data_IF_641901853934
#
_entry.id   IF_641901853934
#
_cell.length_a   1.000
_cell.length_b   1.000
_cell.length_c   1.000
_cell.angle_alpha   90.00
_cell.angle_beta   90.00
_cell.angle_gamma   90.00
#
_symmetry.space_group_name_H-M   'P 1'
#
loop_
_entity.id
_entity.type
_entity.pdbx_description
1 polymer ?
#
# COMPACT_ATOMS: atom_id res chain seq x y z
N UNK A 1 4.27 -1.59 21.09
CA UNK A 1 4.22 -1.01 19.70
C UNK A 1 4.50 -2.06 19.36
N UNK A 2 3.36 -2.42 17.88
CA UNK A 2 4.01 -4.00 16.92
C UNK A 2 5.32 -4.02 15.91
N UNK A 3 5.99 -4.51 16.03
CA UNK A 3 7.04 -4.84 14.93
C UNK A 3 6.37 -5.01 13.82
N UNK A 4 6.16 -4.44 12.41
CA UNK A 4 5.95 -4.42 11.20
C UNK A 4 6.49 -5.56 10.54
N UNK A 5 7.85 -5.46 10.59
CA UNK A 5 9.03 -6.50 10.08
C UNK A 5 8.32 -7.78 9.97
N UNK A 6 8.14 -7.84 11.47
CA UNK A 6 7.81 -9.51 11.64
C UNK A 6 6.26 -9.86 10.67
N UNK A 7 5.53 -9.11 10.10
CA UNK A 7 4.33 -9.21 9.80
C UNK A 7 4.45 -9.88 8.27
N UNK A 8 4.02 -10.65 7.86
CA UNK A 8 4.20 -11.55 6.40
C UNK A 8 3.07 -10.35 5.70
N UNK A 9 1.81 -9.82 5.99
CA UNK A 9 1.33 -8.77 4.95
C UNK A 9 2.09 -7.28 4.69
N UNK A 10 2.97 -6.95 5.80
CA UNK A 10 3.82 -6.11 5.34
C UNK A 10 4.59 -6.34 4.56
N UNK A 11 5.64 -7.47 4.66
CA UNK A 11 6.76 -8.15 3.25
C UNK A 11 5.81 -7.76 1.95
N UNK A 12 4.80 -8.79 1.71
CA UNK A 12 3.83 -8.78 0.65
C UNK A 12 3.66 -7.53 0.12
N UNK A 13 3.10 -6.47 0.87
CA UNK A 13 2.66 -5.20 0.56
C UNK A 13 3.82 -4.02 0.20
N UNK A 14 5.26 -4.41 1.07
CA UNK A 14 6.28 -3.89 0.17
C UNK A 14 6.64 -4.22 -0.96
N UNK A 15 6.96 -5.67 -1.21
CA UNK A 15 7.04 -5.91 -2.38
C UNK A 15 6.44 -5.40 -3.45
N UNK A 16 4.71 -5.58 -3.14
CA UNK A 16 4.11 -5.19 -4.27
C UNK A 16 4.35 -4.18 -4.06
N UNK A 17 4.30 -2.80 -3.63
CA UNK A 17 4.72 -1.94 -3.89
C UNK A 17 6.25 -1.41 -4.85
N UNK A 18 7.08 -1.88 -5.05
CA UNK A 18 8.25 -1.90 -5.51
C UNK A 18 7.78 -2.52 -7.03
N UNK A 19 6.87 -3.56 -6.91
CA UNK A 19 6.54 -4.33 -8.61
C UNK A 19 5.72 -3.72 -8.70
N UNK A 20 4.52 -2.35 -8.72
CA UNK A 20 3.97 -1.35 -9.43
C UNK A 20 4.52 -0.74 -9.97
N UNK A 21 5.63 -0.05 -9.17
CA UNK A 21 6.72 0.94 -9.65
C UNK A 21 7.07 0.30 -10.84
N UNK A 22 7.77 -0.79 -11.31
CA UNK A 22 8.08 -1.19 -12.00
C UNK A 22 7.16 -1.87 -13.38
N UNK A 23 5.89 -2.26 -12.68
CA UNK A 23 5.21 -2.39 -13.87
C UNK A 23 4.66 -1.39 -15.18
N UNK A 24 4.60 0.18 -13.94
CA UNK A 24 4.11 0.86 -14.07
C UNK A 24 5.22 2.08 -14.88
N UNK A 25 6.33 1.69 -14.96
CA UNK A 25 7.53 2.00 -15.75
C UNK A 25 7.25 2.91 -17.24
N UNK A 26 7.06 1.68 -17.98
CA UNK A 26 6.69 1.79 -19.75
C UNK A 26 5.08 2.28 -19.87
N UNK A 27 4.64 2.61 -18.91
CA UNK A 27 3.12 3.45 -18.81
C UNK A 27 3.37 4.44 -19.85
N UNK A 28 2.78 5.41 -20.92
CA UNK A 28 2.68 6.49 -21.67
C UNK A 28 3.10 7.62 -20.77
N UNK A 29 3.57 9.23 -21.17
CA UNK A 29 3.84 10.15 -20.36
C UNK A 29 2.58 10.64 -19.83
N UNK A 30 1.54 11.11 -20.44
CA UNK A 30 0.56 10.94 -20.67
C UNK A 30 -0.41 10.72 -19.51
N UNK A 31 -0.32 9.21 -18.91
CA UNK A 31 -0.84 8.37 -17.74
C UNK A 31 0.00 9.10 -16.55
N UNK A 32 1.10 9.54 -16.70
CA UNK A 32 2.31 10.34 -15.43
C UNK A 32 1.21 10.45 -14.29
N UNK A 33 0.32 11.34 -14.52
CA UNK A 33 -0.19 12.64 -13.40
C UNK A 33 -2.02 11.25 -13.17
N UNK A 34 -2.30 10.46 -13.92
CA UNK A 34 -3.31 9.69 -14.19
C UNK A 34 -3.08 8.34 -13.38
N UNK A 35 -3.16 7.24 -14.52
CA UNK A 35 -3.17 6.01 -13.76
C UNK A 35 -2.09 5.51 -12.83
N UNK A 36 -1.09 6.15 -13.44
CA UNK A 36 0.61 5.89 -12.98
C UNK A 36 0.81 6.07 -11.41
N UNK A 37 0.48 7.40 -11.32
CA UNK A 37 0.28 8.19 -10.00
C UNK A 37 -1.07 7.47 -8.76
N UNK A 38 -1.80 7.31 -9.61
CA UNK A 38 -2.62 6.52 -8.80
C UNK A 38 -2.29 5.27 -8.55
N UNK A 39 -1.90 4.37 -9.33
CA UNK A 39 -1.54 2.73 -8.87
C UNK A 39 -0.53 2.96 -8.13
N UNK A 40 0.78 3.78 -8.10
CA UNK A 40 1.98 3.61 -7.21
C UNK A 40 1.44 4.29 -6.06
N UNK A 41 0.50 5.54 -5.90
CA UNK A 41 -0.10 5.94 -4.48
C UNK A 41 -0.52 4.74 -3.59
N UNK A 42 -1.80 4.37 -4.68
CA UNK A 42 -2.48 2.96 -3.51
C UNK A 42 -1.45 1.81 -3.67
N UNK A 43 -0.75 1.38 -4.06
CA UNK A 43 0.43 0.65 -3.77
C UNK A 43 1.22 1.05 -2.42
N UNK A 44 1.82 2.07 -2.23
CA UNK A 44 2.84 2.82 -1.19
C UNK A 44 1.87 3.03 -0.15
N UNK A 45 0.67 3.41 -0.27
CA UNK A 45 -0.53 3.19 0.68
C UNK A 45 -0.78 2.04 1.40
N UNK A 46 -0.39 0.60 1.15
CA UNK A 46 -0.64 -0.55 1.44
C UNK A 46 0.38 -0.56 2.80
N UNK A 47 1.08 -0.87 2.40
CA UNK A 47 2.80 -0.80 3.77
C UNK A 47 2.18 -0.02 4.61
N UNK A 48 2.24 1.68 4.38
CA UNK A 48 2.63 2.46 4.89
C UNK A 48 1.30 2.60 6.14
N UNK A 49 0.11 2.02 5.89
CA UNK A 49 -1.09 2.05 6.76
C UNK A 49 -0.71 1.05 7.55
N UNK A 50 0.05 -0.12 7.23
CA UNK A 50 -0.10 -1.41 7.82
C UNK A 50 1.59 -0.80 9.17
N UNK A 51 2.33 0.06 8.83
CA UNK A 51 3.33 0.32 9.56
C UNK A 51 2.77 1.88 10.52
N UNK A 52 1.71 2.36 10.17
CA UNK A 52 1.02 3.97 11.05
C UNK A 52 0.13 2.90 11.96
N UNK A 53 -0.32 1.81 11.45
CA UNK A 53 -1.21 0.64 12.22
C UNK A 53 -0.47 0.17 13.62
N UNK A 54 0.68 -0.34 13.18
CA UNK A 54 2.02 -1.43 14.00
C UNK A 54 2.23 0.13 15.20
N UNK A 55 2.10 1.39 15.31
CA UNK A 55 2.82 2.22 15.63
C UNK A 55 1.15 2.50 16.68
N UNK A 56 0.31 2.21 16.73
CA UNK A 56 -0.98 2.43 17.54
C UNK A 56 -0.91 1.70 18.14
N UNK A 57 -1.18 2.48 19.83
CA UNK A 57 -1.30 1.69 21.12
C UNK A 57 -2.56 0.90 21.07
N UNK A 58 -3.53 1.52 20.72
CA UNK A 58 -5.07 0.39 20.50
C UNK A 58 -5.15 -0.45 19.92
N UNK A 59 -5.80 -1.86 19.71
CA UNK A 59 -6.01 -2.67 18.71
C UNK A 59 -6.56 -1.93 18.40
N UNK A 60 -8.13 -1.11 18.52
CA UNK A 60 -9.11 -0.69 17.78
C UNK A 60 -8.54 0.39 16.64
N UNK A 61 -7.90 1.31 16.50
CA UNK A 61 -6.61 1.99 15.93
C UNK A 61 -5.92 1.01 15.04
N UNK A 62 -5.17 0.20 15.38
CA UNK A 62 -4.41 -0.97 14.66
C UNK A 62 -5.34 -1.29 14.01
N UNK A 63 -6.49 -1.61 14.11
CA UNK A 63 -8.00 -2.53 12.70
C UNK A 63 -8.07 -1.35 12.38
N UNK A 64 -8.41 -0.23 12.70
CA UNK A 64 -8.55 0.73 11.50
C UNK A 64 -7.50 1.32 10.49
N UNK A 65 -6.43 1.15 10.52
CA UNK A 65 -5.03 1.36 9.94
C UNK A 65 -5.19 0.49 9.07
N UNK A 66 -5.28 -1.13 9.32
CA UNK A 66 -5.46 -2.14 8.47
C UNK A 66 -6.68 -2.00 7.23
N UNK A 67 -7.62 -1.81 7.67
CA UNK A 67 -8.77 -1.64 6.90
C UNK A 67 -8.45 -0.43 6.12
N UNK A 68 -7.69 0.49 6.33
CA UNK A 68 -7.16 1.16 4.98
C UNK A 68 -6.17 1.19 4.36
N UNK A 69 -4.93 -0.10 4.75
CA UNK A 69 -4.46 -1.08 3.56
C UNK A 69 -5.05 -1.55 2.95
N UNK A 70 -6.49 -2.35 3.53
CA UNK A 70 -6.99 -3.75 2.69
C UNK A 70 -7.90 -2.69 1.70
N UNK A 71 -8.59 -1.16 1.88
CA UNK A 71 -9.24 -0.53 1.12
C UNK A 71 -8.25 0.07 -0.04
N UNK A 72 -6.84 0.76 0.24
CA UNK A 72 -5.97 0.88 -0.58
C UNK A 72 -5.93 -0.40 -1.59
N UNK A 73 -5.28 -1.56 -0.83
CA UNK A 73 -5.05 -2.98 -1.96
C UNK A 73 -6.37 -3.10 -2.68
N UNK A 74 -7.75 -2.96 -2.85
CA UNK A 74 -8.61 -3.15 -3.14
C UNK A 74 -8.89 -1.72 -4.51
N UNK A 75 -8.57 -0.73 -4.18
CA UNK A 75 -8.50 0.52 -5.03
C UNK A 75 -7.39 0.19 -6.16
N UNK A 76 -6.12 -0.40 -5.72
CA UNK A 76 -4.90 -0.64 -6.88
C UNK A 76 -5.17 -2.38 -7.71
N UNK A 77 -5.76 -2.79 -7.00
CA UNK A 77 -7.02 -4.14 -7.81
C UNK A 77 -7.06 -3.55 -9.05
N UNK A 78 -8.35 -2.64 -8.86
CA UNK A 78 -9.38 -2.29 -9.76
C UNK A 78 -8.59 -1.69 -10.79
N UNK A 79 -7.56 -0.88 -10.42
CA UNK A 79 -6.09 -0.05 -11.40
C UNK A 79 -5.29 -1.03 -11.93
N UNK A 80 -4.70 -2.65 -11.95
CA UNK A 80 -3.96 -3.10 -12.68
C UNK A 80 -4.89 -3.82 -13.02
#
# INVERSE_FOLDING_TARGET
MRDHTTLQAFQEADELAVLIYRATKPFPREEQFGLTAQMRRAAVSVPSNIVEGCARQSQADFVRFLDTAFASLRELHYQA
#
